data_IF_280503364452
#
_entry.id   IF_280503364452
#
_cell.length_a   1.000
_cell.length_b   1.000
_cell.length_c   1.000
_cell.angle_alpha   90.00
_cell.angle_beta   90.00
_cell.angle_gamma   90.00
#
_symmetry.space_group_name_H-M   'P 1'
#
loop_
_entity.id
_entity.type
_entity.pdbx_description
1 polymer ?
#
# COMPACT_ATOMS: atom_id res chain seq x y z
N UNK A 1 37.11 -6.53 67.16
CA UNK A 1 36.77 -7.94 66.42
C UNK A 1 37.82 -7.52 64.92
N UNK A 2 39.30 -7.80 64.56
CA UNK A 2 39.67 -8.97 64.52
C UNK A 2 39.34 -10.09 63.40
N UNK A 3 39.46 -10.58 62.39
CA UNK A 3 40.63 -10.88 61.70
C UNK A 3 40.59 -11.64 60.45
N UNK A 4 40.76 -11.25 59.12
CA UNK A 4 42.17 -11.76 58.21
C UNK A 4 42.34 -13.02 58.40
N UNK A 5 43.00 -13.70 57.29
CA UNK A 5 43.29 -14.75 56.82
C UNK A 5 42.85 -16.52 57.25
N UNK A 6 42.97 -17.45 56.47
CA UNK A 6 43.85 -18.45 55.22
C UNK A 6 43.15 -19.53 55.39
N UNK A 7 43.55 -20.03 53.99
CA UNK A 7 44.60 -21.15 53.19
C UNK A 7 43.63 -21.92 52.62
N UNK A 8 44.00 -21.38 51.15
CA UNK A 8 44.79 -22.37 50.07
C UNK A 8 44.59 -24.12 50.71
N UNK A 9 44.61 -24.64 49.43
CA UNK A 9 45.22 -25.64 49.20
C UNK A 9 45.07 -25.75 46.98
N UNK A 10 46.25 -26.86 46.12
CA UNK A 10 46.32 -26.89 45.25
C UNK A 10 45.34 -28.29 44.59
N UNK A 11 45.47 -27.93 43.22
CA UNK A 11 45.65 -29.20 42.31
C UNK A 11 45.53 -28.51 40.77
N UNK A 12 46.60 -28.58 39.91
CA UNK A 12 47.97 -29.46 39.34
C UNK A 12 47.39 -29.40 37.98
N UNK A 13 48.37 -28.72 37.19
CA UNK A 13 48.57 -28.80 35.81
C UNK A 13 49.26 -29.90 34.93
N UNK A 14 48.94 -30.61 33.95
CA UNK A 14 49.51 -31.22 33.25
C UNK A 14 49.74 -30.57 31.52
N UNK A 15 50.73 -30.27 30.91
CA UNK A 15 51.11 -29.99 29.86
C UNK A 15 51.93 -31.44 29.50
N UNK A 16 51.51 -31.80 28.32
CA UNK A 16 52.59 -32.83 27.26
C UNK A 16 52.67 -32.30 25.74
N UNK A 17 53.81 -31.75 25.43
CA UNK A 17 54.65 -31.43 24.71
C UNK A 17 54.70 -32.40 24.48
N UNK A 18 54.46 -33.33 22.70
CA UNK A 18 56.06 -33.53 22.08
C UNK A 18 56.52 -33.26 20.52
N UNK A 19 57.53 -33.43 20.87
CA UNK A 19 58.24 -32.34 19.68
C UNK A 19 59.15 -33.81 18.69
N UNK A 20 58.73 -33.38 17.79
CA UNK A 20 60.05 -34.09 16.46
C UNK A 20 60.05 -35.73 16.21
N UNK A 21 60.36 -35.89 15.00
CA UNK A 21 61.54 -36.64 14.15
C UNK A 21 60.84 -36.16 12.45
N UNK A 22 61.82 -35.15 11.96
CA UNK A 22 62.06 -35.18 10.58
C UNK A 22 62.51 -36.96 9.77
N UNK A 23 62.25 -37.17 9.30
CA UNK A 23 63.40 -38.13 7.83
C UNK A 23 62.55 -37.61 6.24
N UNK A 24 63.52 -37.80 5.42
CA UNK A 24 63.27 -36.88 3.91
C UNK A 24 63.08 -38.00 2.72
N UNK A 25 62.19 -37.36 2.10
CA UNK A 25 62.42 -37.81 0.51
C UNK A 25 61.57 -38.93 -0.19
N UNK A 26 61.03 -38.78 -1.06
CA UNK A 26 61.55 -38.61 -2.40
C UNK A 26 60.76 -37.26 -3.16
N UNK A 27 61.35 -36.80 -4.05
CA UNK A 27 60.65 -36.20 -5.37
C UNK A 27 60.35 -36.87 -6.38
N UNK A 28 58.64 -35.95 -6.39
CA UNK A 28 57.94 -36.82 -6.96
C UNK A 28 58.33 -36.62 -8.84
N UNK A 29 58.10 -37.58 -9.47
CA UNK A 29 58.24 -37.43 -11.27
C UNK A 29 57.22 -36.95 -11.75
N UNK A 30 57.59 -36.13 -13.04
CA UNK A 30 56.25 -35.72 -13.74
C UNK A 30 55.33 -36.49 -14.49
N UNK A 31 53.99 -36.32 -13.65
CA UNK A 31 52.94 -36.84 -13.75
C UNK A 31 52.01 -36.49 -15.51
N UNK A 32 51.75 -37.47 -16.28
CA UNK A 32 51.48 -36.89 -17.46
C UNK A 32 50.25 -35.55 -17.80
N UNK A 33 50.23 -35.05 -18.48
CA UNK A 33 49.45 -33.97 -18.96
C UNK A 33 47.71 -34.60 -19.41
N UNK A 34 46.90 -34.74 -18.45
CA UNK A 34 45.77 -35.21 -19.15
C UNK A 34 44.94 -33.65 -19.65
N UNK A 35 44.60 -33.71 -21.47
CA UNK A 35 44.20 -32.96 -21.68
C UNK A 35 42.83 -32.47 -21.03
N UNK A 36 42.22 -31.01 -20.59
CA UNK A 36 40.87 -30.69 -19.56
C UNK A 36 39.95 -31.52 -20.09
N UNK A 37 39.47 -31.91 -19.41
CA UNK A 37 37.73 -32.72 -19.58
C UNK A 37 36.82 -31.17 -20.30
N UNK A 38 36.60 -30.81 -21.16
CA UNK A 38 35.30 -30.37 -21.26
C UNK A 38 33.95 -30.79 -20.87
N UNK A 39 33.54 -30.57 -19.93
CA UNK A 39 32.11 -30.84 -19.27
C UNK A 39 31.29 -29.69 -20.62
N UNK A 40 30.07 -30.69 -21.19
CA UNK A 40 29.18 -30.03 -21.38
C UNK A 40 28.49 -29.08 -20.29
N UNK A 41 28.33 -27.63 -20.51
CA UNK A 41 28.14 -26.89 -19.22
C UNK A 41 26.64 -27.21 -19.55
N UNK A 42 25.82 -27.34 -18.33
CA UNK A 42 24.75 -27.87 -18.29
C UNK A 42 24.43 -26.59 -18.43
N UNK A 43 23.26 -26.51 -19.42
CA UNK A 43 22.01 -25.16 -19.60
C UNK A 43 21.35 -25.02 -18.34
N UNK A 44 22.46 -23.30 -17.98
CA UNK A 44 22.03 -22.85 -16.77
C UNK A 44 20.65 -22.85 -17.04
N UNK A 45 19.53 -22.75 -15.41
CA UNK A 45 18.16 -22.68 -15.51
C UNK A 45 17.82 -21.48 -16.01
N UNK A 46 16.90 -20.99 -17.17
CA UNK A 46 16.39 -19.65 -17.32
C UNK A 46 15.74 -19.52 -16.19
N UNK A 47 16.13 -18.32 -15.47
CA UNK A 47 15.58 -17.96 -14.97
C UNK A 47 14.78 -16.55 -15.59
N UNK A 48 13.46 -16.45 -15.79
CA UNK A 48 13.24 -15.07 -16.33
C UNK A 48 13.42 -14.44 -16.07
N UNK A 49 14.24 -13.73 -16.70
CA UNK A 49 15.10 -12.08 -16.53
C UNK A 49 13.81 -10.94 -15.79
N UNK A 50 12.63 -11.00 -16.29
CA UNK A 50 11.51 -10.58 -15.38
C UNK A 50 10.19 -11.01 -15.67
N UNK A 51 9.32 -11.09 -14.91
CA UNK A 51 8.29 -11.71 -14.53
C UNK A 51 7.25 -10.79 -14.19
N UNK A 52 6.06 -11.12 -15.15
CA UNK A 52 5.12 -10.49 -14.82
C UNK A 52 4.14 -11.02 -13.23
N UNK A 53 3.83 -10.39 -12.48
CA UNK A 53 2.56 -10.62 -11.81
C UNK A 53 1.27 -10.63 -12.27
N UNK A 54 0.80 -11.67 -11.59
CA UNK A 54 -0.98 -11.74 -12.20
C UNK A 54 -1.30 -10.84 -10.95
N UNK A 55 -1.42 -9.41 -11.37
CA UNK A 55 -2.00 -8.49 -10.40
C UNK A 55 -3.28 -8.33 -10.74
N UNK A 56 -3.67 -9.73 -10.23
CA UNK A 56 -5.07 -9.94 -9.75
C UNK A 56 -5.49 -9.00 -8.77
N UNK A 57 -5.96 -7.80 -8.85
CA UNK A 57 -6.49 -7.09 -7.70
C UNK A 57 -7.45 -7.61 -7.24
N UNK A 58 -7.20 -8.04 -5.70
CA UNK A 58 -8.53 -8.37 -4.46
C UNK A 58 -9.65 -9.36 -5.18
N UNK A 59 -9.58 -10.90 -5.57
CA UNK A 59 -10.45 -11.53 -7.06
C UNK A 59 -11.40 -10.82 -7.80
N UNK A 60 -11.03 -10.86 -9.08
CA UNK A 60 -11.93 -9.98 -10.50
C UNK A 60 -13.45 -10.32 -9.66
N UNK A 61 -14.23 -9.14 -9.99
CA UNK A 61 -15.82 -9.10 -9.89
C UNK A 61 -16.24 -10.40 -10.36
N UNK A 62 -15.40 -10.95 -11.08
CA UNK A 62 -16.85 -12.28 -11.49
C UNK A 62 -16.51 -13.54 -10.90
N UNK A 63 -15.99 -13.76 -9.37
CA UNK A 63 -16.00 -14.41 -8.92
C UNK A 63 -17.39 -14.64 -8.03
N UNK A 64 -18.08 -15.69 -7.79
CA UNK A 64 -19.34 -15.83 -6.86
C UNK A 64 -19.57 -15.39 -5.84
N UNK A 65 -19.92 -14.63 -5.46
CA UNK A 65 -19.42 -13.54 -4.01
C UNK A 65 -20.65 -14.63 -2.88
N UNK A 66 -20.32 -14.28 -1.84
CA UNK A 66 -21.13 -14.92 -0.89
C UNK A 66 -22.28 -14.21 0.00
N UNK A 67 -22.21 -13.41 -0.71
CA UNK A 67 -22.69 -11.54 -0.40
C UNK A 67 -24.13 -11.42 -1.85
N UNK A 68 -25.17 -11.00 -1.17
CA UNK A 68 -25.94 -10.60 -2.27
C UNK A 68 -25.32 -9.79 -3.68
N UNK A 69 -25.41 -9.73 -4.69
CA UNK A 69 -25.16 -8.47 -5.38
C UNK A 69 -25.51 -7.23 -5.14
N UNK A 70 -25.17 -6.24 -5.66
CA UNK A 70 -25.74 -4.64 -5.45
C UNK A 70 -26.98 -5.07 -6.44
N UNK A 71 -27.86 -4.28 -5.90
CA UNK A 71 -29.01 -4.17 -6.34
C UNK A 71 -29.84 -1.97 -6.65
N UNK A 72 -30.70 -2.73 -6.94
CA UNK A 72 -31.77 -1.18 -7.55
C UNK A 72 -32.03 -0.61 -6.31
N UNK A 73 -32.52 -1.92 -5.07
CA UNK A 73 -32.71 -1.42 -3.63
C UNK A 73 -31.53 -1.01 -2.74
N UNK A 74 -30.23 -1.11 -3.01
CA UNK A 74 -29.76 -0.24 -2.19
C UNK A 74 -29.26 0.84 -2.60
N UNK A 75 -28.77 1.22 -1.45
CA UNK A 75 -28.82 2.87 -0.95
C UNK A 75 -27.29 3.05 -1.42
N UNK A 76 -26.68 3.53 -2.73
CA UNK A 76 -25.55 4.43 -3.33
C UNK A 76 -24.93 5.47 -3.73
N UNK A 77 -24.19 5.73 -3.16
CA UNK A 77 -23.71 7.30 -3.47
C UNK A 77 -22.16 7.39 -4.29
N UNK A 78 -22.26 8.25 -4.96
CA UNK A 78 -20.83 7.67 -6.15
C UNK A 78 -21.40 7.25 -7.51
N UNK A 79 -20.43 7.51 -8.30
CA UNK A 79 -20.63 7.06 -9.32
C UNK A 79 -20.51 5.61 -9.53
N UNK A 80 -21.45 5.09 -10.63
CA UNK A 80 -21.57 3.23 -10.83
C UNK A 80 -20.50 2.50 -11.34
N UNK A 81 -19.96 3.16 -12.03
CA UNK A 81 -18.33 3.12 -13.07
C UNK A 81 -17.55 3.24 -11.98
N UNK A 82 -17.33 3.52 -10.60
CA UNK A 82 -16.27 4.02 -9.76
C UNK A 82 -15.11 2.89 -9.82
N UNK A 83 -14.04 2.98 -9.81
CA UNK A 83 -13.14 2.02 -9.84
C UNK A 83 -12.94 1.09 -8.68
N UNK A 84 -13.23 1.93 -7.27
CA UNK A 84 -13.86 1.49 -5.88
C UNK A 84 -15.01 1.54 -5.41
N UNK A 85 -15.34 0.05 -5.08
CA UNK A 85 -16.72 0.28 -4.13
C UNK A 85 -16.75 -0.42 -2.90
N UNK A 86 -17.06 0.26 -2.14
CA UNK A 86 -17.68 0.00 -0.54
C UNK A 86 -18.93 -0.60 -0.32
N UNK A 87 -18.76 -1.75 0.10
CA UNK A 87 -19.98 -1.73 0.41
C UNK A 87 -19.89 -2.32 2.07
N UNK A 88 -21.04 -1.40 2.59
CA UNK A 88 -20.58 -1.09 4.45
C UNK A 88 -22.14 -1.76 4.80
N UNK A 89 -21.87 -2.89 5.73
CA UNK A 89 -23.36 -3.00 6.49
C UNK A 89 -22.47 -2.63 7.61
N UNK A 90 -23.43 -1.53 8.59
CA UNK A 90 -23.40 -0.94 9.36
C UNK A 90 -25.24 -0.74 10.66
N UNK A 91 -24.73 -0.66 11.99
CA UNK A 91 -25.22 0.41 12.48
C UNK A 91 -24.73 1.62 12.99
N UNK A 92 -26.01 2.29 12.82
CA UNK A 92 -26.19 3.44 13.10
C UNK A 92 -25.95 3.88 14.34
N UNK A 93 -26.27 2.78 15.42
CA UNK A 93 -25.86 3.12 16.85
C UNK A 93 -24.41 2.76 17.45
N UNK A 94 -24.15 1.87 16.46
CA UNK A 94 -22.85 1.04 16.75
C UNK A 94 -21.28 2.23 16.57
N UNK A 95 -20.53 2.23 17.65
CA UNK A 95 -19.37 3.38 17.74
C UNK A 95 -18.25 3.13 16.64
N UNK A 96 -18.10 1.83 16.07
CA UNK A 96 -17.11 1.50 15.39
C UNK A 96 -17.74 1.95 13.90
N UNK A 97 -19.06 1.48 13.77
CA UNK A 97 -19.73 1.58 12.07
C UNK A 97 -19.72 3.16 12.42
N UNK A 98 -20.00 3.79 13.02
CA UNK A 98 -19.63 5.54 13.05
C UNK A 98 -18.13 6.50 13.05
N UNK A 99 -17.47 5.56 13.17
CA UNK A 99 -15.88 5.35 13.18
C UNK A 99 -15.70 4.98 11.59
N UNK A 100 -16.02 4.20 10.74
CA UNK A 100 -15.95 4.04 9.77
C UNK A 100 -16.59 4.82 8.93
N UNK A 101 -17.90 5.04 9.16
CA UNK A 101 -18.57 6.31 8.62
C UNK A 101 -18.14 7.45 8.40
N UNK A 102 -17.15 8.31 9.31
CA UNK A 102 -16.61 9.56 9.25
C UNK A 102 -15.46 8.80 8.32
N UNK A 103 -14.60 7.73 8.14
CA UNK A 103 -13.83 7.75 7.13
C UNK A 103 -14.08 7.75 6.08
N UNK A 104 -15.10 6.97 5.65
CA UNK A 104 -15.80 7.32 4.34
C UNK A 104 -16.17 8.25 3.79
N UNK A 105 -16.72 9.42 4.59
CA UNK A 105 -17.19 10.55 4.16
C UNK A 105 -15.61 11.32 3.53
N UNK A 106 -14.41 11.11 4.34
CA UNK A 106 -13.82 11.67 4.13
C UNK A 106 -12.95 11.31 2.91
N UNK A 107 -13.10 9.96 2.20
CA UNK A 107 -12.20 9.53 1.23
C UNK A 107 -13.00 9.26 0.24
N UNK A 108 -14.74 9.97 0.42
CA UNK A 108 -15.53 10.23 -0.43
C UNK A 108 -14.98 11.84 -1.22
N UNK A 109 -14.66 12.23 -0.08
CA UNK A 109 -14.38 13.59 -0.58
C UNK A 109 -12.90 13.99 -1.74
N UNK A 110 -12.28 12.86 -1.27
CA UNK A 110 -10.82 12.93 -1.58
C UNK A 110 -10.98 12.10 -3.05
N UNK A 111 -11.83 11.25 -2.93
CA UNK A 111 -12.10 10.67 -4.43
C UNK A 111 -13.32 10.34 -5.22
N UNK A 112 -13.80 11.67 -5.51
CA UNK A 112 -15.22 11.87 -5.98
C UNK A 112 -15.65 10.98 -6.84
N UNK A 113 -15.01 10.78 -7.65
CA UNK A 113 -15.24 9.90 -9.31
C UNK A 113 -14.41 8.65 -9.24
N UNK A 114 -13.61 8.32 -8.01
CA UNK A 114 -12.90 7.16 -8.32
C UNK A 114 -13.48 5.69 -6.94
N UNK A 115 -14.72 6.57 -5.82
CA UNK A 115 -15.29 6.07 -4.84
C UNK A 115 -16.81 5.99 -4.99
N UNK A 116 -17.29 4.61 -5.01
CA UNK A 116 -18.48 4.06 -4.73
C UNK A 116 -18.90 3.97 -3.04
N UNK A 117 -19.93 4.66 -2.45
CA UNK A 117 -20.08 3.82 -1.23
C UNK A 117 -21.55 3.05 -1.23
N UNK A 118 -21.92 1.79 -0.78
CA UNK A 118 -23.71 1.57 -0.42
C UNK A 118 -23.06 1.02 0.41
N UNK A 119 -24.39 1.71 0.86
CA UNK A 119 -24.71 1.25 2.63
C UNK A 119 -25.78 -0.21 2.99
N UNK A 120 -25.54 -0.93 3.73
CA UNK A 120 -26.83 -1.56 3.64
C UNK A 120 -26.87 -1.99 5.70
N UNK A 121 -28.14 -1.67 6.09
CA UNK A 121 -28.44 -1.72 7.47
C UNK A 121 -28.12 -3.58 8.11
N UNK A 122 -27.41 -3.32 9.13
CA UNK A 122 -27.42 -4.70 10.34
C UNK A 122 -27.63 -3.81 11.65
N UNK A 123 -29.03 -3.35 11.82
CA UNK A 123 -29.08 -2.92 13.00
C UNK A 123 -28.72 -4.46 14.54
N UNK A 124 -28.25 -3.77 15.21
CA UNK A 124 -27.51 -4.98 16.41
C UNK A 124 -28.96 -5.11 17.17
N UNK A 125 -30.42 -4.95 17.08
CA UNK A 125 -31.44 -4.50 17.94
C UNK A 125 -31.68 -5.41 18.97
N UNK A 126 -31.04 -7.01 19.26
CA UNK A 126 -30.86 -7.91 19.89
C UNK A 126 -29.31 -7.52 21.26
N UNK A 127 -28.38 -6.66 21.01
CA UNK A 127 -27.50 -6.24 21.62
C UNK A 127 -27.94 -5.21 22.83
N UNK A 128 -27.46 -5.40 23.97
CA UNK A 128 -27.77 -4.40 25.02
C UNK A 128 -27.23 -2.52 24.61
N UNK A 129 -27.92 -1.75 24.72
CA UNK A 129 -27.02 -0.27 24.06
C UNK A 129 -28.13 -0.39 22.74
N UNK A 130 -28.13 -0.98 21.64
CA UNK A 130 -28.99 -0.68 20.38
C UNK A 130 -30.48 -0.81 20.39
N UNK A 131 -31.01 -0.39 21.37
CA UNK A 131 -32.56 -0.12 21.27
C UNK A 131 -33.21 0.84 19.99
N UNK A 132 -32.57 2.02 19.89
CA UNK A 132 -32.41 2.59 19.04
C UNK A 132 -31.79 2.38 17.00
N UNK A 133 -31.22 1.59 17.25
CA UNK A 133 -30.51 1.23 15.78
C UNK A 133 -31.76 0.96 14.41
N UNK A 134 -33.03 0.41 15.14
CA UNK A 134 -33.94 -0.18 13.45
C UNK A 134 -34.41 1.48 13.68
N UNK A 135 -34.56 2.40 14.86
CA UNK A 135 -35.56 3.18 14.55
C UNK A 135 -34.59 4.39 13.50
N UNK A 136 -33.22 3.86 14.03
CA UNK A 136 -32.26 5.22 13.08
C UNK A 136 -32.10 4.69 11.29
N UNK A 137 -32.35 3.27 11.36
CA UNK A 137 -32.72 2.56 10.05
C UNK A 137 -33.37 3.29 9.01
N UNK A 138 -34.74 3.24 10.23
CA UNK A 138 -35.95 3.70 9.23
C UNK A 138 -35.79 5.00 9.11
N UNK A 139 -35.25 5.69 10.19
CA UNK A 139 -35.29 7.35 9.27
C UNK A 139 -34.71 7.64 8.17
N UNK A 140 -33.44 6.97 7.99
CA UNK A 140 -33.02 7.01 6.95
C UNK A 140 -33.58 6.36 5.54
N UNK A 141 -34.00 5.00 5.97
CA UNK A 141 -34.99 4.95 4.72
C UNK A 141 -36.18 5.72 4.42
N UNK A 142 -36.77 6.30 5.33
CA UNK A 142 -38.36 7.07 5.68
C UNK A 142 -37.50 8.71 4.93
N UNK A 143 -35.95 8.95 4.81
CA UNK A 143 -35.33 10.16 4.59
C UNK A 143 -35.19 9.72 2.96
N UNK A 144 -34.90 8.66 2.21
CA UNK A 144 -35.33 8.46 0.89
C UNK A 144 -36.37 8.86 0.29
N UNK A 145 -37.10 8.99 0.67
CA UNK A 145 -38.67 9.07 0.15
C UNK A 145 -39.22 10.47 0.17
N UNK A 146 -38.37 11.33 0.27
CA UNK A 146 -37.98 12.61 0.43
C UNK A 146 -36.91 13.29 -0.16
N UNK A 147 -36.06 12.28 -0.88
CA UNK A 147 -34.85 12.29 -1.68
C UNK A 147 -33.74 12.62 -0.56
N UNK A 148 -33.68 12.27 0.32
CA UNK A 148 -32.38 12.73 1.30
C UNK A 148 -31.88 11.55 2.37
N UNK A 149 -32.06 10.77 1.91
CA UNK A 149 -31.24 9.62 2.45
C UNK A 149 -29.76 9.14 3.07
N UNK A 150 -28.89 10.33 1.80
CA UNK A 150 -27.36 10.29 2.95
C UNK A 150 -27.32 11.68 3.09
N UNK A 151 -27.95 12.62 3.26
CA UNK A 151 -27.60 13.71 4.25
C UNK A 151 -28.22 13.19 5.76
N UNK A 152 -29.27 12.29 6.15
CA UNK A 152 -30.11 11.82 6.98
C UNK A 152 -28.50 10.58 7.24
N UNK A 153 -28.33 9.80 6.62
CA UNK A 153 -27.28 8.39 6.96
C UNK A 153 -26.14 9.24 7.25
N UNK A 154 -25.77 10.42 6.78
CA UNK A 154 -24.02 11.21 7.35
C UNK A 154 -24.82 11.60 8.88
N UNK A 155 -25.97 12.35 8.76
CA UNK A 155 -26.19 13.65 10.19
C UNK A 155 -25.86 12.20 10.82
N UNK A 156 -26.65 10.90 11.14
CA UNK A 156 -26.87 9.86 12.16
C UNK A 156 -25.69 9.45 12.33
N UNK A 157 -24.70 9.23 11.71
CA UNK A 157 -23.74 8.75 12.22
C UNK A 157 -22.51 9.97 13.08
N UNK A 158 -22.73 11.31 11.86
CA UNK A 158 -22.06 12.59 12.82
C UNK A 158 -22.07 12.90 13.92
N UNK A 159 -23.67 12.55 13.78
CA UNK A 159 -24.03 12.93 15.64
C UNK A 159 -24.65 12.35 16.61
N UNK A 160 -23.69 10.82 16.06
CA UNK A 160 -24.03 9.84 16.92
C UNK A 160 -24.18 10.11 18.36
N UNK A 161 -23.08 10.95 19.02
CA UNK A 161 -22.86 10.94 20.23
C UNK A 161 -23.73 11.81 20.97
N UNK A 162 -24.55 12.67 20.49
CA UNK A 162 -25.22 13.48 20.69
C UNK A 162 -27.06 12.58 21.16
N UNK A 163 -27.14 11.58 20.01
CA UNK A 163 -28.70 10.43 19.88
C UNK A 163 -28.54 8.92 21.09
N UNK A 164 -27.24 8.63 20.70
CA UNK A 164 -27.31 7.37 21.25
C UNK A 164 -27.40 6.72 22.81
N UNK A 165 -26.94 8.15 23.43
CA UNK A 165 -27.88 7.92 24.78
C UNK A 165 -29.14 8.32 25.27
N UNK A 166 -29.73 8.77 24.65
CA UNK A 166 -31.22 9.42 24.12
C UNK A 166 -32.16 8.10 24.64
N UNK A 167 -33.30 8.54 25.12
CA UNK A 167 -34.45 7.53 25.03
C UNK A 167 -34.87 7.64 24.08
N UNK A 168 -35.96 6.32 23.77
CA UNK A 168 -36.29 5.89 22.35
C UNK A 168 -37.27 7.32 22.19
N UNK A 169 -37.90 8.02 23.23
CA UNK A 169 -39.06 9.00 22.74
C UNK A 169 -38.43 10.57 22.28
N UNK A 170 -36.97 10.61 23.48
CA UNK A 170 -36.20 11.84 23.09
C UNK A 170 -35.36 11.73 21.58
N UNK A 171 -35.16 10.44 21.25
CA UNK A 171 -34.23 10.64 20.02
C UNK A 171 -35.12 10.34 18.63
N UNK A 172 -36.52 10.03 18.77
CA UNK A 172 -37.82 11.01 18.10
C UNK A 172 -37.60 11.58 17.85
N UNK A 173 -37.73 12.39 19.06
CA UNK A 173 -38.14 14.38 19.18
C UNK A 173 -36.50 14.80 18.36
N UNK A 174 -35.02 13.97 18.56
CA UNK A 174 -34.26 14.36 17.90
C UNK A 174 -34.49 14.78 16.62
N UNK A 175 -34.69 13.67 16.07
CA UNK A 175 -34.92 12.81 14.19
C UNK A 175 -35.69 13.80 13.74
N UNK A 176 -36.68 13.95 14.55
CA UNK A 176 -37.83 15.50 13.75
C UNK A 176 -37.75 16.71 13.58
N UNK A 177 -36.30 16.83 14.59
CA UNK A 177 -35.56 18.28 14.63
C UNK A 177 -34.40 18.35 13.70
N UNK A 178 -33.63 17.21 13.33
CA UNK A 178 -32.60 16.87 12.79
C UNK A 178 -33.33 16.74 10.95
N UNK A 179 -34.21 15.92 10.63
CA UNK A 179 -35.47 16.36 9.52
C UNK A 179 -35.11 17.81 9.14
N UNK A 180 -36.07 18.60 9.90
CA UNK A 180 -36.22 20.19 9.55
C UNK A 180 -34.83 20.85 9.40
N UNK A 181 -33.78 20.28 10.15
CA UNK A 181 -32.46 21.67 9.67
C UNK A 181 -32.19 20.94 8.49
N UNK A 182 -32.32 19.48 8.09
CA UNK A 182 -31.96 19.05 6.44
C UNK A 182 -32.85 19.22 5.82
N UNK A 183 -33.62 19.61 5.73
CA UNK A 183 -35.13 21.00 4.72
C UNK A 183 -35.62 19.58 4.33
N UNK A 184 -36.13 18.92 5.35
CA UNK A 184 -37.29 17.51 5.56
C UNK A 184 -38.65 18.08 5.92
N UNK A 185 -39.62 17.64 5.48
CA UNK A 185 -40.94 17.33 6.11
C UNK A 185 -41.20 16.20 7.41
N UNK A 186 -40.36 16.65 8.53
CA UNK A 186 -40.46 16.48 9.75
C UNK A 186 -41.72 15.31 10.60
N UNK A 187 -42.62 16.05 9.96
CA UNK A 187 -44.03 14.98 10.85
C UNK A 187 -44.61 13.97 9.26
N UNK A 188 -43.84 14.27 7.77
CA UNK A 188 -43.92 13.07 7.04
C UNK A 188 -42.95 11.86 7.03
N UNK A 189 -41.63 12.40 7.70
CA UNK A 189 -40.42 11.66 7.95
C UNK A 189 -40.97 10.58 9.35
N UNK A 190 -42.14 10.89 10.34
CA UNK A 190 -42.18 10.45 11.69
C UNK A 190 -43.02 9.48 11.51
N UNK A 191 -44.17 10.05 9.90
CA UNK A 191 -45.19 8.80 9.98
C UNK A 191 -44.25 7.66 8.72
N UNK A 192 -44.17 8.54 7.85
CA UNK A 192 -43.07 7.59 6.95
C UNK A 192 -42.45 5.92 7.53
N UNK A 193 -41.78 6.61 9.03
CA UNK A 193 -40.91 5.37 9.92
C UNK A 193 -41.87 4.59 10.40
N UNK A 194 -43.00 4.83 10.11
CA UNK A 194 -44.01 4.06 10.66
C UNK A 194 -44.71 2.90 9.50
N UNK A 195 -44.10 3.14 8.30
CA UNK A 195 -44.70 2.38 7.34
C UNK A 195 -44.01 0.91 7.45
N UNK A 196 -45.14 -0.06 6.84
CA UNK A 196 -44.64 -1.13 7.02
C UNK A 196 -43.66 -1.48 6.01
N UNK A 197 -43.81 -1.12 5.13
CA UNK A 197 -42.58 -1.44 3.66
C UNK A 197 -41.68 -1.13 4.26
N UNK A 198 -41.31 -0.25 5.19
CA UNK A 198 -39.94 0.91 5.68
C UNK A 198 -39.79 -0.17 6.64
N UNK A 199 -40.09 -0.52 7.57
CA UNK A 199 -39.89 -1.60 8.74
C UNK A 199 -39.67 -2.94 8.38
N UNK A 200 -40.50 -3.39 7.17
CA UNK A 200 -39.92 -4.75 6.47
C UNK A 200 -38.23 -4.63 5.46
N UNK A 201 -38.04 -4.00 4.90
CA UNK A 201 -37.18 -3.34 4.42
C UNK A 201 -35.70 -3.62 5.42
N UNK A 202 -36.12 -3.44 6.58
CA UNK A 202 -34.89 -3.04 7.53
C UNK A 202 -34.54 -4.51 8.04
N UNK A 203 -35.87 -4.83 8.26
CA UNK A 203 -35.54 -6.07 8.59
C UNK A 203 -35.19 -6.87 7.89
N UNK A 204 -35.75 -7.31 6.55
CA UNK A 204 -35.25 -7.85 5.56
C UNK A 204 -33.57 -7.92 5.50
N UNK A 205 -33.01 -6.71 5.77
CA UNK A 205 -31.37 -6.22 5.41
C UNK A 205 -30.95 -7.25 7.02
N UNK A 206 -31.71 -7.13 8.08
CA UNK A 206 -31.23 -7.64 8.98
C UNK A 206 -30.88 -9.48 8.81
N UNK A 207 -32.16 -9.73 8.14
CA UNK A 207 -32.30 -11.70 8.34
C UNK A 207 -31.13 -11.61 7.42
N UNK A 208 -30.56 -11.43 5.77
CA UNK A 208 -29.76 -11.32 4.94
C UNK A 208 -28.78 -11.39 5.45
N UNK A 209 -28.11 -10.28 6.61
CA UNK A 209 -27.40 -10.35 6.83
C UNK A 209 -26.58 -11.43 8.19
N UNK A 210 -27.89 -11.73 8.79
CA UNK A 210 -27.50 -12.96 9.66
C UNK A 210 -27.48 -13.91 8.82
N UNK A 211 -27.70 -14.40 7.86
CA UNK A 211 -28.47 -15.73 6.13
C UNK A 211 -27.05 -16.00 5.99
N UNK A 212 -26.44 -15.03 5.38
CA UNK A 212 -25.07 -14.73 4.68
C UNK A 212 -23.92 -14.66 6.22
N UNK A 213 -23.89 -15.33 7.53
CA UNK A 213 -23.11 -15.33 8.34
C UNK A 213 -22.27 -14.20 8.82
N UNK A 214 -22.91 -12.52 8.76
CA UNK A 214 -22.02 -11.74 9.47
C UNK A 214 -21.72 -11.93 10.45
N UNK A 215 -20.28 -11.42 10.86
CA UNK A 215 -19.57 -11.94 12.31
C UNK A 215 -20.20 -10.56 12.46
N UNK A 216 -20.47 -9.30 12.60
CA UNK A 216 -20.76 -7.98 13.44
C UNK A 216 -21.01 -7.06 12.61
N UNK A 217 -20.53 -5.85 12.84
CA UNK A 217 -20.47 -4.74 12.53
C UNK A 217 -19.29 -3.97 13.09
N UNK A 218 -18.98 -2.79 12.47
CA UNK A 218 -18.73 -2.53 10.82
C UNK A 218 -17.91 -3.94 9.77
N UNK A 219 -18.95 -4.42 8.92
CA UNK A 219 -18.36 -5.01 8.17
C UNK A 219 -18.43 -5.01 6.47
N UNK A 220 -17.68 -4.77 5.88
CA UNK A 220 -16.83 -4.21 4.87
C UNK A 220 -16.34 -4.93 3.76
N UNK A 221 -16.82 -5.02 2.14
CA UNK A 221 -16.18 -5.69 1.17
C UNK A 221 -15.83 -4.62 0.56
N UNK A 222 -14.77 -4.88 -0.38
CA UNK A 222 -14.37 -3.79 -1.48
C UNK A 222 -13.99 -4.28 -2.51
N UNK A 223 -14.76 -3.92 -3.57
CA UNK A 223 -14.42 -4.59 -4.89
C UNK A 223 -15.83 -5.87 -4.79
N UNK A 224 -16.52 -6.26 -3.93
CA UNK A 224 -16.98 -7.73 -3.67
C UNK A 224 -16.16 -8.37 -2.92
N UNK A 225 -15.19 -8.05 -2.42
CA UNK A 225 -14.05 -9.46 -1.55
C UNK A 225 -14.42 -8.58 0.15
N UNK A 226 -13.74 -9.54 0.64
CA UNK A 226 -13.95 -9.49 2.43
C UNK A 226 -12.60 -8.33 2.74
N UNK A 227 -13.16 -7.57 3.28
CA UNK A 227 -11.86 -6.90 3.71
C UNK A 227 -11.98 -6.88 5.37
N UNK A 228 -10.63 -7.89 5.67
CA UNK A 228 -10.69 -7.67 7.08
C UNK A 228 -9.21 -6.89 7.87
N UNK A 229 -9.02 -5.93 7.30
CA UNK A 229 -7.83 -5.39 7.43
C UNK A 229 -8.42 -4.13 8.32
N UNK A 230 -7.24 -3.43 8.44
CA UNK A 230 -7.23 -1.85 8.90
C UNK A 230 -8.35 -1.03 8.29
N UNK A 231 -9.24 -0.31 8.97
CA UNK A 231 -10.53 0.42 8.81
C UNK A 231 -9.80 1.87 8.91
N UNK A 232 -9.12 2.11 9.64
CA UNK A 232 -7.96 3.91 9.33
C UNK A 232 -8.28 4.46 8.12
N UNK A 233 -8.28 5.98 8.15
CA UNK A 233 -8.26 6.40 6.80
C UNK A 233 -6.27 5.64 5.89
N UNK A 234 -5.82 6.27 6.55
CA UNK A 234 -4.71 5.70 5.84
C UNK A 234 -4.52 4.17 4.99
N UNK A 235 -4.97 3.11 5.88
CA UNK A 235 -5.02 2.12 5.27
C UNK A 235 -6.02 2.09 4.59
N UNK A 236 -7.28 2.33 4.07
CA UNK A 236 -8.16 2.19 3.31
C UNK A 236 -8.14 2.94 2.33
N UNK A 237 -6.68 4.88 2.33
CA UNK A 237 -6.83 5.31 1.36
C UNK A 237 -5.71 5.01 0.38
N UNK A 238 -4.37 4.04 1.15
CA UNK A 238 -3.79 3.32 0.12
C UNK A 238 -4.70 2.14 -0.37
N UNK A 239 -5.54 1.36 0.09
CA UNK A 239 -6.09 0.50 -1.16
C UNK A 239 -6.71 1.04 -1.58
N UNK A 240 -7.26 2.26 -1.80
CA UNK A 240 -7.82 2.94 -3.10
C UNK A 240 -6.71 3.72 -4.01
N UNK A 241 -5.79 3.98 -3.60
CA UNK A 241 -4.43 4.46 -4.27
C UNK A 241 -3.81 2.89 -5.00
N UNK A 242 -3.93 1.92 -4.62
CA UNK A 242 -3.17 0.95 -4.83
C UNK A 242 -4.66 0.10 -6.13
N UNK A 243 -5.57 0.23 -5.45
CA UNK A 243 -6.98 -0.28 -7.03
C UNK A 243 -6.60 0.69 -8.14
N UNK A 244 -6.78 2.02 -7.78
CA UNK A 244 -6.14 3.02 -9.14
C UNK A 244 -4.99 2.86 -9.52
N UNK A 245 -4.04 2.52 -9.25
CA UNK A 245 -2.82 1.94 -9.82
C UNK A 245 -3.11 1.15 -10.78
N UNK A 246 -3.66 -0.43 -10.57
CA UNK A 246 -4.03 -0.94 -11.39
C UNK A 246 -4.68 -0.80 -12.98
N UNK A 247 -5.24 0.36 -12.93
CA UNK A 247 -5.56 0.78 -14.10
C UNK A 247 -3.91 1.05 -15.09
N UNK A 248 -2.49 1.53 -14.78
CA UNK A 248 -1.83 1.93 -15.14
C UNK A 248 -0.88 0.92 -15.17
N UNK A 249 -1.13 -0.45 -14.17
CA UNK A 249 0.18 -1.48 -14.45
C UNK A 249 0.17 -2.15 -16.10
N UNK A 250 1.15 -2.61 -15.78
CA UNK A 250 1.98 -3.51 -17.08
C UNK A 250 1.39 -5.08 -17.03
N UNK A 251 0.93 -5.72 -18.01
CA UNK A 251 0.84 -7.34 -18.02
C UNK A 251 1.79 -8.11 -18.53
N UNK A 252 2.97 -7.19 -19.02
CA UNK A 252 3.70 -7.87 -19.36
C UNK A 252 5.23 -7.05 -19.24
N UNK A 253 6.38 -7.63 -19.08
CA UNK A 253 7.42 -7.23 -19.10
C UNK A 253 7.80 -6.19 -20.30
N UNK A 254 8.53 -5.07 -20.37
CA UNK A 254 8.28 -4.61 -21.61
C UNK A 254 10.01 -5.00 -22.37
N UNK A 255 9.79 -4.89 -23.83
CA UNK A 255 10.99 -5.29 -24.35
C UNK A 255 12.53 -4.71 -24.40
N UNK A 256 13.35 -5.37 -24.35
CA UNK A 256 14.93 -4.76 -24.64
C UNK A 256 14.76 -3.55 -25.48
N UNK A 257 14.97 -2.32 -25.46
CA UNK A 257 15.03 -1.20 -26.66
C UNK A 257 16.06 -0.61 -26.20
N UNK A 258 16.95 -0.49 -25.53
CA UNK A 258 17.46 0.11 -24.92
C UNK A 258 19.01 0.08 -25.70
N UNK A 259 20.25 0.35 -26.00
CA UNK A 259 21.70 -0.01 -26.52
C UNK A 259 22.85 -0.25 -25.47
N UNK A 260 22.84 -1.29 -24.86
CA UNK A 260 23.65 -1.12 -23.96
C UNK A 260 25.38 -0.25 -24.39
N UNK A 261 25.71 0.06 -25.07
CA UNK A 261 27.03 0.81 -25.63
C UNK A 261 26.90 2.24 -25.64
N UNK A 262 25.58 2.84 -25.71
CA UNK A 262 24.88 4.17 -25.87
C UNK A 262 25.30 4.85 -24.26
N UNK A 263 25.70 5.98 -24.50
CA UNK A 263 25.13 7.11 -23.03
C UNK A 263 23.17 7.07 -22.76
N UNK A 264 23.05 7.26 -22.06
CA UNK A 264 21.72 7.67 -21.08
C UNK A 264 21.88 8.37 -20.44
N UNK A 265 20.86 9.63 -20.12
CA UNK A 265 20.49 10.59 -19.40
C UNK A 265 18.79 10.48 -18.95
N UNK A 266 19.03 10.96 -17.92
CA UNK A 266 17.22 11.26 -17.56
C UNK A 266 17.19 12.71 -16.77
N UNK A 267 16.65 13.66 -17.02
CA UNK A 267 16.22 14.60 -16.88
C UNK A 267 14.97 14.81 -15.37
N UNK A 268 15.45 14.83 -13.89
CA UNK A 268 14.22 14.28 -13.00
C UNK A 268 13.37 15.97 -12.86
N UNK A 269 12.66 16.44 -13.41
CA UNK A 269 11.73 17.86 -13.08
C UNK A 269 11.17 17.65 -11.83
N UNK A 270 11.45 18.50 -10.85
CA UNK A 270 10.71 18.79 -9.51
C UNK A 270 10.51 19.96 -9.39
N UNK A 271 9.82 20.21 -8.42
CA UNK A 271 9.23 21.91 -7.92
C UNK A 271 10.23 23.02 -7.18
N UNK A 272 11.64 22.33 -7.18
CA UNK A 272 12.65 22.67 -6.80
C UNK A 272 13.98 22.70 -7.50
N UNK A 273 13.81 22.59 -8.39
CA UNK A 273 14.53 22.36 -9.70
C UNK A 273 14.58 21.12 -10.69
N UNK A 274 15.73 20.73 -11.14
CA UNK A 274 16.16 19.44 -12.26
C UNK A 274 17.31 18.71 -11.87
N UNK A 275 17.04 17.77 -11.57
CA UNK A 275 18.05 16.78 -11.17
C UNK A 275 18.11 15.72 -12.17
N UNK A 276 19.88 15.87 -12.72
CA UNK A 276 20.39 15.23 -14.18
C UNK A 276 21.23 13.90 -13.98
N UNK A 277 20.35 12.90 -14.49
CA UNK A 277 21.24 11.70 -13.88
C UNK A 277 21.55 10.91 -14.95
N UNK A 278 23.03 9.99 -14.62
CA UNK A 278 23.68 9.46 -15.84
C UNK A 278 23.39 8.14 -15.87
N UNK A 279 23.20 7.56 -16.60
CA UNK A 279 22.70 6.07 -16.29
C UNK A 279 24.04 4.89 -16.75
N UNK A 280 24.13 3.89 -16.62
CA UNK A 280 25.11 2.71 -16.39
C UNK A 280 24.30 1.44 -17.66
N UNK A 281 23.95 2.10 -18.59
CA UNK A 281 23.27 0.62 -19.33
C UNK A 281 24.39 -0.60 -19.73
N UNK A 282 25.69 -0.40 -19.63
CA UNK A 282 26.23 -1.60 -19.59
C UNK A 282 26.53 -2.28 -18.51
N UNK A 283 26.09 -1.82 -17.36
CA UNK A 283 26.19 -2.49 -15.76
C UNK A 283 25.00 -3.00 -15.93
N UNK A 284 23.81 -2.33 -15.45
CA UNK A 284 22.15 -2.70 -15.37
C UNK A 284 21.20 -2.07 -16.49
N UNK A 285 21.69 -3.19 -17.62
CA UNK A 285 21.17 -2.82 -19.21
C UNK A 285 18.95 -3.10 -18.98
N UNK A 286 18.89 -3.91 -17.96
CA UNK A 286 17.46 -4.25 -17.64
C UNK A 286 17.07 -3.02 -16.91
N UNK A 287 17.32 -2.42 -16.18
CA UNK A 287 17.19 -1.79 -14.95
C UNK A 287 16.84 -0.32 -15.87
N UNK A 288 17.88 0.23 -16.24
CA UNK A 288 17.95 1.43 -17.46
C UNK A 288 16.53 1.01 -18.67
N UNK A 289 16.92 -0.02 -19.36
CA UNK A 289 15.74 -0.30 -20.34
C UNK A 289 14.47 0.18 -19.72
N UNK A 290 14.05 -0.29 -18.34
CA UNK A 290 12.87 -0.28 -17.44
C UNK A 290 12.43 0.80 -17.06
N UNK A 291 13.36 1.81 -16.97
CA UNK A 291 13.38 3.17 -16.00
C UNK A 291 13.03 3.88 -17.39
N UNK A 292 13.58 3.83 -18.71
CA UNK A 292 13.50 4.60 -20.01
C UNK A 292 11.89 4.47 -20.46
N UNK A 293 11.38 2.81 -20.41
CA UNK A 293 10.31 2.22 -21.12
C UNK A 293 9.32 3.44 -20.26
N UNK A 294 9.45 3.20 -18.59
CA UNK A 294 8.15 3.73 -18.16
C UNK A 294 8.34 4.63 -17.67
N UNK A 295 9.45 5.64 -17.97
CA UNK A 295 9.31 7.34 -18.10
C UNK A 295 9.11 7.47 -19.48
N UNK A 296 9.06 7.62 -20.62
CA UNK A 296 8.52 7.58 -21.73
C UNK A 296 7.00 7.45 -22.12
N UNK A 297 6.72 6.63 -21.27
CA UNK A 297 4.93 5.92 -20.77
C UNK A 297 4.57 7.13 -20.14
N UNK A 298 5.14 8.24 -19.44
CA UNK A 298 4.90 8.69 -18.00
C UNK A 298 4.50 8.59 -17.06
N UNK A 299 5.10 7.09 -16.64
CA UNK A 299 4.64 6.69 -15.43
C UNK A 299 5.50 7.51 -14.11
N UNK A 300 6.32 8.20 -14.22
CA UNK A 300 7.28 9.39 -13.46
C UNK A 300 6.07 10.85 -13.58
N UNK A 301 5.30 10.35 -14.05
CA UNK A 301 4.74 12.10 -14.13
C UNK A 301 3.98 12.38 -12.96
N UNK A 302 3.95 13.80 -12.22
CA UNK A 302 3.07 14.13 -10.82
C UNK A 302 3.00 12.53 -10.32
N UNK A 303 4.26 12.28 -10.02
CA UNK A 303 4.43 10.95 -8.76
C UNK A 303 5.04 11.62 -7.69
N UNK A 304 4.82 11.52 -6.36
CA UNK A 304 5.43 12.10 -5.02
C UNK A 304 6.89 11.39 -5.02
N UNK A 305 7.59 11.78 -4.16
CA UNK A 305 8.85 11.42 -3.65
C UNK A 305 8.15 11.20 -2.25
N UNK A 306 7.60 9.53 -2.28
CA UNK A 306 6.79 9.00 -0.72
C UNK A 306 7.47 8.55 0.38
N UNK A 307 9.31 8.66 -0.13
CA UNK A 307 9.74 8.43 1.56
C UNK A 307 10.98 8.77 1.02
N UNK A 308 11.60 10.28 2.16
CA UNK A 308 12.64 11.19 2.15
C UNK A 308 13.18 11.14 3.20
N UNK A 309 14.35 10.42 3.42
CA UNK A 309 14.97 10.20 4.72
C UNK A 309 16.29 11.19 4.95
N UNK A 310 16.14 12.10 5.50
CA UNK A 310 17.45 13.00 5.83
C UNK A 310 18.71 12.81 6.01
N UNK A 311 19.82 13.03 5.11
CA UNK A 311 21.01 12.39 4.98
C UNK A 311 21.27 10.89 4.71
N UNK A 312 20.13 10.13 4.39
CA UNK A 312 20.48 8.95 3.76
C UNK A 312 20.14 8.72 2.23
N UNK A 313 18.89 9.03 1.70
CA UNK A 313 18.14 8.86 0.35
C UNK A 313 16.75 9.82 0.07
N UNK A 314 17.02 9.68 -1.18
CA UNK A 314 15.45 10.10 -0.96
C UNK A 314 14.56 8.79 -2.20
N UNK A 315 13.31 8.57 -2.10
CA UNK A 315 12.91 7.25 -2.96
C UNK A 315 11.71 7.45 -3.04
N UNK A 316 11.45 7.38 -4.98
CA UNK A 316 9.98 7.79 -5.53
C UNK A 316 10.11 6.50 -6.66
N UNK A 317 9.06 6.26 -7.54
CA UNK A 317 8.88 5.69 -8.72
C UNK A 317 7.21 4.65 -8.27
N UNK A 318 6.93 5.65 -7.37
CA UNK A 318 5.65 4.53 -7.42
C UNK A 318 4.85 5.63 -7.42
N UNK A 319 3.68 5.31 -8.63
CA UNK A 319 2.08 6.00 -9.11
C UNK A 319 1.38 6.07 -7.75
N UNK A 320 1.45 5.58 -6.87
CA UNK A 320 -0.17 5.36 -6.29
C UNK A 320 0.76 6.02 -4.82
N UNK A 321 2.05 6.44 -4.57
CA UNK A 321 2.75 7.27 -3.22
C UNK A 321 2.14 6.52 -1.97
N UNK A 322 1.98 5.11 -2.46
CA UNK A 322 2.04 4.46 -1.17
C UNK A 322 3.30 3.78 -0.38
N UNK A 323 4.47 3.39 -1.50
CA UNK A 323 5.71 2.82 -1.29
C UNK A 323 5.40 1.49 -1.58
N UNK A 324 4.15 0.91 -1.83
CA UNK A 324 3.52 -0.42 -2.07
C UNK A 324 3.19 -1.34 -3.45
N UNK A 325 3.50 0.33 -4.56
CA UNK A 325 3.16 -0.12 -5.76
C UNK A 325 4.15 -0.94 -6.64
N UNK A 326 4.01 -1.09 -7.55
CA UNK A 326 5.05 -1.58 -8.85
C UNK A 326 4.14 -1.58 -10.29
N UNK A 327 4.92 -1.71 -10.96
CA UNK A 327 4.38 -1.44 -12.76
C UNK A 327 3.77 -2.83 -13.04
N UNK A 328 2.89 -3.71 -12.57
CA UNK A 328 2.51 -5.10 -12.89
C UNK A 328 3.63 -5.90 -13.33
N UNK A 329 5.11 -6.02 -12.56
CA UNK A 329 6.05 -6.84 -12.73
C UNK A 329 7.07 -6.71 -12.13
N UNK A 330 8.21 -7.98 -11.98
CA UNK A 330 9.41 -7.57 -11.21
C UNK A 330 10.70 -8.13 -12.01
N UNK A 331 11.63 -7.52 -12.23
CA UNK A 331 12.76 -7.92 -12.65
C UNK A 331 13.92 -8.77 -11.82
N UNK A 332 15.17 -9.16 -12.05
CA UNK A 332 16.36 -10.01 -11.41
C UNK A 332 17.09 -8.38 -10.93
N UNK A 333 17.62 -8.60 -9.68
CA UNK A 333 19.23 -7.67 -9.79
C UNK A 333 20.41 -8.11 -10.42
N UNK A 334 20.89 -6.50 -11.01
CA UNK A 334 22.00 -6.65 -12.10
C UNK A 334 23.32 -5.92 -10.60
N UNK A 335 23.90 -6.46 -10.14
CA UNK A 335 25.04 -6.25 -9.71
C UNK A 335 25.98 -6.08 -10.21
N UNK A 336 27.13 -5.36 -10.28
CA UNK A 336 28.56 -4.79 -10.71
C UNK A 336 29.24 -4.96 -9.68
N UNK A 337 30.17 -5.39 -9.27
CA UNK A 337 31.03 -5.20 -8.75
C UNK A 337 32.51 -3.82 -8.45
N UNK A 338 32.14 -3.56 -9.69
CA UNK A 338 32.86 -2.39 -10.22
C UNK A 338 31.73 -0.76 -9.65
N UNK A 339 30.91 -1.39 -9.25
CA UNK A 339 29.71 -0.12 -8.77
C UNK A 339 29.36 -0.25 -7.52
N UNK A 340 29.68 0.88 -6.40
CA UNK A 340 29.72 0.90 -4.56
C UNK A 340 28.84 2.41 -4.43
N UNK A 341 28.25 2.41 -3.56
CA UNK A 341 27.71 3.45 -2.81
C UNK A 341 28.68 4.40 -1.83
N UNK A 342 29.45 4.50 -2.22
CA UNK A 342 30.91 5.41 -1.92
C UNK A 342 31.03 7.18 -1.99
N UNK A 343 29.64 7.49 -2.81
CA UNK A 343 29.56 9.13 -2.43
C UNK A 343 27.98 9.44 -2.98
N UNK A 344 27.85 10.48 -2.27
CA UNK A 344 26.46 11.22 -2.78
C UNK A 344 25.94 11.08 -4.73
N UNK A 345 24.49 10.59 -4.55
CA UNK A 345 23.78 10.97 -5.50
C UNK A 345 24.02 9.44 -6.81
N UNK A 346 24.33 8.28 -5.84
CA UNK A 346 24.25 7.49 -6.38
C UNK A 346 22.59 6.22 -6.42
N UNK A 347 22.12 6.48 -7.55
CA UNK A 347 20.76 6.01 -8.18
C UNK A 347 20.76 4.36 -7.95
N UNK A 348 20.10 3.53 -7.62
CA UNK A 348 19.46 2.47 -7.08
C UNK A 348 17.98 1.57 -7.18
N UNK A 349 17.90 0.53 -7.60
CA UNK A 349 16.17 0.39 -7.42
C UNK A 349 15.81 0.06 -6.03
N UNK A 350 14.72 0.17 -5.95
CA UNK A 350 14.35 -0.15 -4.42
C UNK A 350 13.53 -1.60 -4.89
N UNK A 351 14.14 -2.39 -4.25
CA UNK A 351 13.46 -3.77 -4.04
C UNK A 351 12.92 -4.27 -2.33
N UNK A 352 12.01 -5.17 -2.68
CA UNK A 352 11.83 -5.64 -1.17
C UNK A 352 12.34 -7.20 -0.74
N UNK A 353 13.17 -7.20 -1.71
CA UNK A 353 13.81 -8.63 -1.36
C UNK A 353 15.03 -8.65 -3.01
N UNK A 354 15.90 -10.04 -2.74
CA UNK A 354 16.47 -9.91 -4.01
C UNK A 354 15.35 -10.74 -5.46
N UNK A 355 15.44 -9.69 -6.32
CA UNK A 355 14.80 -9.89 -7.46
C UNK A 355 13.63 -9.62 -7.78
N UNK A 356 13.20 -8.66 -7.02
CA UNK A 356 12.26 -7.67 -6.83
C UNK A 356 11.78 -6.04 -7.61
N UNK A 357 13.38 -6.24 -8.01
CA UNK A 357 13.36 -4.52 -8.91
C UNK A 357 11.55 -4.09 -9.91
N UNK A 358 11.35 -2.97 -9.80
CA UNK A 358 10.02 -2.79 -10.14
C UNK A 358 9.87 -1.42 -10.85
N UNK A 359 9.29 -0.36 -10.15
CA UNK A 359 9.48 0.65 -11.04
C UNK A 359 10.05 1.90 -9.94
N UNK A 360 9.90 1.78 -8.43
CA UNK A 360 10.65 2.01 -7.41
C UNK A 360 11.75 2.29 -7.71
N UNK A 361 12.33 3.76 -7.21
CA UNK A 361 14.24 3.66 -7.23
C UNK A 361 14.81 4.60 -5.89
N UNK A 362 16.15 5.01 -5.50
CA UNK A 362 16.29 5.86 -4.66
C UNK A 362 17.61 6.72 -4.87
N UNK A 363 17.79 7.43 -4.41
CA UNK A 363 19.35 8.58 -4.61
C UNK A 363 19.58 8.85 -3.13
N UNK A 364 20.72 8.08 -3.21
CA UNK A 364 21.47 8.65 -2.09
C UNK A 364 22.21 9.85 -1.57
N UNK A 365 21.52 10.54 -0.30
CA UNK A 365 22.34 11.79 -0.25
C UNK A 365 23.75 11.24 0.39
N UNK A 366 24.39 10.28 0.94
CA UNK A 366 25.86 10.43 0.93
C UNK A 366 26.39 9.38 0.71
N UNK A 367 27.37 8.50 0.83
CA UNK A 367 28.27 7.13 0.74
C UNK A 367 27.18 6.20 1.58
N UNK A 368 26.65 5.19 1.07
CA UNK A 368 26.34 3.87 2.18
C UNK A 368 26.71 3.17 1.45
N UNK A 369 28.03 2.52 2.02
CA UNK A 369 28.93 1.25 1.77
C UNK A 369 28.04 -0.48 2.29
N UNK A 370 26.76 -0.22 3.02
CA UNK A 370 26.60 -1.37 3.83
C UNK A 370 25.12 -1.48 3.04
N UNK A 371 24.91 -0.83 1.11
CA UNK A 371 23.69 -1.51 0.39
C UNK A 371 24.66 -2.05 -0.81
N UNK A 372 26.17 -1.80 -0.66
CA UNK A 372 26.80 -2.56 -1.35
C UNK A 372 26.84 -4.18 -1.88
N UNK A 373 26.10 -4.65 -3.08
CA UNK A 373 25.70 -5.78 -3.19
C UNK A 373 24.11 -6.04 -3.14
N UNK A 374 23.84 -5.13 -2.65
CA UNK A 374 22.33 -5.51 -2.37
C UNK A 374 20.95 -4.82 -3.18
N UNK A 375 21.68 -4.25 -3.83
CA UNK A 375 20.52 -3.22 -4.98
C UNK A 375 21.07 -3.09 -6.43
N UNK A 376 20.48 -2.68 -6.97
CA UNK A 376 20.67 -2.87 -8.98
C UNK A 376 21.20 -1.21 -9.23
N UNK A 377 22.37 -0.91 -8.59
CA UNK A 377 23.07 0.76 -8.97
C UNK A 377 23.00 0.82 -10.45
N UNK A 378 22.07 1.71 -11.18
CA UNK A 378 21.73 1.53 -12.56
C UNK A 378 21.92 3.41 -12.80
N UNK A 379 22.14 4.30 -11.86
CA UNK A 379 23.20 5.45 -12.55
C UNK A 379 23.06 6.22 -11.49
N UNK A 380 23.63 7.61 -11.67
CA UNK A 380 24.81 8.77 -10.78
C UNK A 380 23.93 10.25 -11.35
N UNK A 381 23.49 10.94 -9.88
CA UNK A 381 23.56 12.12 -10.22
C UNK A 381 24.72 13.16 -10.83
N UNK A 382 24.30 13.85 -12.53
CA UNK A 382 25.50 14.72 -12.68
C UNK A 382 25.52 16.12 -12.32
N UNK A 383 24.01 16.63 -11.61
CA UNK A 383 23.82 17.50 -11.68
C UNK A 383 22.20 17.48 -10.89
N UNK A 384 21.99 18.75 -9.76
CA UNK A 384 21.14 18.80 -9.05
C UNK A 384 20.87 18.10 -7.93
N UNK A 385 22.18 18.04 -6.96
CA UNK A 385 22.31 17.53 -5.65
C UNK A 385 21.73 18.26 -4.39
N UNK A 386 21.86 19.03 -4.73
CA UNK A 386 21.02 20.30 -3.58
C UNK A 386 19.42 20.90 -4.03
N UNK A 387 19.28 20.39 -4.91
CA UNK A 387 17.72 20.19 -5.36
C UNK A 387 17.26 18.87 -4.26
N UNK A 388 18.00 17.74 -4.53
CA UNK A 388 17.96 16.53 -4.29
C UNK A 388 17.56 17.13 -2.61
N UNK A 389 18.60 17.66 -1.67
CA UNK A 389 18.77 17.90 -0.64
C UNK A 389 17.87 19.08 0.02
N UNK A 390 17.16 19.63 -0.90
CA UNK A 390 15.81 20.10 -0.30
C UNK A 390 14.32 19.72 -0.58
N UNK A 391 14.76 18.60 -1.08
CA UNK A 391 12.67 17.61 -0.49
C UNK A 391 13.01 17.81 0.99
N UNK A 392 11.47 17.80 0.84
CA UNK A 392 10.60 18.02 2.35
C UNK A 392 10.70 16.36 2.82
N UNK A 393 11.16 16.21 4.14
CA UNK A 393 11.48 15.14 4.81
C UNK A 393 10.26 14.59 5.14
N UNK A 394 10.22 13.25 4.84
CA UNK A 394 9.05 11.95 5.18
C UNK A 394 9.57 10.49 5.09
N UNK A 395 8.97 10.41 6.47
CA UNK A 395 9.16 8.81 6.11
C UNK A 395 8.12 7.97 6.67
N UNK A 396 7.07 7.71 5.81
CA UNK A 396 6.05 6.97 6.21
C UNK A 396 5.82 5.65 7.58
N UNK A 397 5.34 6.30 8.54
CA UNK A 397 5.36 5.09 9.69
C UNK A 397 4.00 5.38 9.98
N UNK A 398 3.18 4.54 10.39
CA UNK A 398 1.77 4.41 10.58
C UNK A 398 1.77 5.15 11.67
N UNK A 399 0.46 5.94 11.77
CA UNK A 399 -0.05 6.49 12.58
C UNK A 399 0.32 8.05 12.88
N UNK A 400 1.43 8.54 11.56
CA UNK A 400 1.86 10.01 12.16
C UNK A 400 1.49 10.54 10.28
N UNK A 401 0.26 11.79 10.78
CA UNK A 401 0.10 12.68 9.64
C UNK A 401 1.29 13.32 9.20
N UNK A 402 2.34 12.64 8.17
CA UNK A 402 3.30 13.77 7.27
C UNK A 402 2.94 14.91 5.96
N UNK A 403 3.62 15.74 5.98
CA UNK A 403 3.26 16.72 4.91
C UNK A 403 3.25 16.15 3.84
N UNK A 404 2.30 16.69 2.68
CA UNK A 404 2.74 16.68 1.03
C UNK A 404 4.17 16.46 0.66
N UNK A 405 4.32 15.45 0.25
CA UNK A 405 5.55 14.76 -0.43
C UNK A 405 5.86 15.70 -1.76
N UNK A 406 7.55 15.99 -1.83
CA UNK A 406 7.53 16.95 -3.13
C UNK A 406 7.18 15.90 -4.29
N UNK A 407 7.25 16.68 -5.43
CA UNK A 407 6.39 15.68 -6.47
C UNK A 407 7.41 15.71 -7.48
N UNK A 408 8.00 14.52 -8.30
CA UNK A 408 8.20 14.29 -9.85
C UNK A 408 7.70 14.95 -10.65
N UNK A 409 7.72 15.87 -11.56
CA UNK A 409 6.33 16.87 -12.35
C UNK A 409 6.50 15.81 -13.58
N UNK A 410 7.87 15.66 -14.20
CA UNK A 410 8.10 14.36 -15.60
C UNK A 410 9.58 14.18 -15.00
N UNK A 411 9.83 13.15 -16.31
CA UNK A 411 11.00 12.71 -16.78
C UNK A 411 11.27 12.56 -18.00
N UNK A 412 12.51 13.25 -18.68
CA UNK A 412 12.93 13.54 -20.08
C UNK A 412 13.98 12.63 -19.89
N UNK A 413 14.06 11.46 -21.17
CA UNK A 413 14.63 10.90 -21.62
C UNK A 413 15.98 11.43 -22.83
N UNK A 414 17.57 11.32 -22.76
CA UNK A 414 18.27 11.48 -23.96
C UNK A 414 19.08 10.89 -23.82
N UNK A 415 19.61 9.83 -25.06
CA UNK A 415 20.44 9.02 -25.81
C UNK A 415 21.25 9.80 -26.45
N UNK A 416 22.14 9.39 -26.45
CA UNK A 416 23.83 10.59 -26.88
C UNK A 416 24.65 9.53 -27.71
#
# INVERSE_FOLDING_TARGET
>A
MKDIRKETIYFLFLMIFFISACAPNPAATPTPTTPPVIFPQTPTPFVPECSSIETIPTPAASDASLFPPVSDADMVLGPTNAATTFLFYGDFQDPPSAELALVLIKLREKYPEDLQIIFRDFPLVTNPGHEKAAYAAHASHAAALQGKYWEMHDSLFIKQAEWSLLSIKDFRAWLSLEASLLSMDAAQLAADMEREDIIEKVKESFILANEVGLPGTPFVLINGQIYAGNLSFDALDQIISLILLGERQYTSCPQMVIDPEKEYLAVLETGNGEIVIQFYPASAPIAVNNFVFLAQAGWYNGITFHRVVPDYFAETGDPSGTGQGNPGYFFKNEIDPSLSFNRPGVMAMKNIGENTNGSQFFITYDAVPSYDGKYTIFGQVLSGIDVLEELSPRDPKIGEILPSGDTLLNVTIEER
#
